data_IF_490998439115
#
_entry.id   IF_490998439115
#
_cell.length_a   1.000
_cell.length_b   1.000
_cell.length_c   1.000
_cell.angle_alpha   90.00
_cell.angle_beta   90.00
_cell.angle_gamma   90.00
#
_symmetry.space_group_name_H-M   'P 1'
#
loop_
_entity.id
_entity.type
_entity.pdbx_description
1 polymer ?
#
# COMPACT_ATOMS: atom_id res chain seq x y z
N UNK A 1 -19.69 12.88 -22.90
CA UNK A 1 -19.02 11.47 -22.32
C UNK A 1 -19.31 11.65 -20.61
N UNK A 2 -20.21 11.13 -20.52
CA UNK A 2 -20.47 10.99 -18.61
C UNK A 2 -18.89 9.48 -18.70
N UNK A 3 -17.88 10.02 -18.10
CA UNK A 3 -16.97 9.45 -17.64
C UNK A 3 -17.50 8.22 -16.77
N UNK A 4 -18.02 6.95 -17.05
CA UNK A 4 -17.75 6.09 -15.82
C UNK A 4 -17.51 6.91 -14.27
N UNK A 5 -18.41 7.35 -13.57
CA UNK A 5 -17.75 7.28 -12.00
C UNK A 5 -17.20 5.98 -11.60
N UNK A 6 -16.01 6.23 -11.20
CA UNK A 6 -15.01 4.51 -11.04
C UNK A 6 -15.70 4.09 -9.95
N UNK A 7 -16.33 2.79 -9.56
CA UNK A 7 -16.54 1.74 -9.49
C UNK A 7 -16.49 2.18 -8.06
N UNK A 8 -17.86 2.00 -6.98
CA UNK A 8 -18.03 2.18 -5.40
C UNK A 8 -16.84 1.67 -4.62
N UNK A 9 -16.72 2.10 -3.57
CA UNK A 9 -15.80 1.33 -2.48
C UNK A 9 -15.35 0.01 -2.96
N UNK A 10 -14.08 -0.28 -3.08
CA UNK A 10 -13.52 -1.52 -3.46
C UNK A 10 -11.98 -1.67 -3.33
N UNK A 11 -11.22 -2.57 -2.83
CA UNK A 11 -9.90 -2.43 -3.05
C UNK A 11 -9.14 -2.02 -4.13
N UNK A 12 -7.85 -1.36 -4.21
CA UNK A 12 -7.23 -0.98 -5.24
C UNK A 12 -6.58 -2.15 -5.67
N UNK A 13 -6.60 -2.35 -6.79
CA UNK A 13 -5.77 -3.08 -7.52
C UNK A 13 -4.66 -2.97 -7.69
N UNK A 14 -4.16 -1.32 -8.27
CA UNK A 14 -2.82 -0.93 -8.81
C UNK A 14 -1.97 -0.79 -7.37
N UNK A 15 -2.42 -0.01 -6.43
CA UNK A 15 -2.30 -0.57 -4.59
C UNK A 15 -1.74 -1.98 -4.76
N UNK A 16 -2.16 -2.83 -3.93
CA UNK A 16 -2.00 -4.34 -4.20
C UNK A 16 -1.09 -4.80 -5.05
N UNK A 17 -0.91 -4.43 -6.53
CA UNK A 17 0.12 -5.03 -7.48
C UNK A 17 1.50 -4.40 -7.30
N UNK A 18 1.11 -3.30 -7.23
CA UNK A 18 2.58 -2.47 -6.37
C UNK A 18 3.26 -2.76 -5.24
N UNK A 19 2.52 -2.83 -3.96
CA UNK A 19 2.84 -3.39 -2.53
C UNK A 19 4.00 -4.92 -2.96
N UNK A 20 2.81 -5.78 -3.43
CA UNK A 20 3.65 -7.27 -4.13
C UNK A 20 4.82 -6.99 -5.15
N UNK A 21 5.10 -5.92 -5.70
CA UNK A 21 5.78 -5.76 -6.85
C UNK A 21 7.37 -5.00 -6.14
N UNK A 22 7.02 -3.81 -5.11
CA UNK A 22 7.99 -3.40 -4.35
C UNK A 22 8.67 -4.48 -3.01
N UNK A 23 8.01 -5.46 -2.83
CA UNK A 23 8.41 -6.24 -2.04
C UNK A 23 9.11 -7.25 -2.31
N UNK A 24 9.05 -7.94 -3.56
CA UNK A 24 9.31 -8.32 -4.49
C UNK A 24 10.81 -7.99 -5.25
N UNK A 25 10.75 -6.97 -5.30
CA UNK A 25 11.79 -6.47 -5.75
C UNK A 25 12.88 -6.34 -4.30
N UNK A 26 12.65 -5.71 -3.27
CA UNK A 26 13.20 -5.42 -1.95
C UNK A 26 13.78 -7.03 -1.66
N UNK A 27 13.12 -7.92 -1.79
CA UNK A 27 14.12 -9.21 -1.54
C UNK A 27 15.36 -9.32 -2.45
N UNK A 28 15.24 -8.83 -3.83
CA UNK A 28 16.30 -9.25 -4.64
C UNK A 28 16.92 -7.99 -4.82
N UNK A 29 16.91 -6.77 -4.09
CA UNK A 29 17.32 -5.21 -3.53
C UNK A 29 18.40 -6.22 -2.50
N UNK A 30 17.71 -6.86 -1.33
CA UNK A 30 18.20 -7.25 -0.02
C UNK A 30 19.61 -8.45 -0.58
N UNK A 31 19.36 -9.12 -1.56
CA UNK A 31 20.29 -10.32 -1.89
C UNK A 31 21.77 -9.51 -2.35
N UNK A 32 21.26 -8.61 -3.76
CA UNK A 32 22.43 -8.07 -4.35
C UNK A 32 22.96 -7.04 -3.28
N UNK A 33 22.35 -6.34 -2.45
CA UNK A 33 22.95 -5.24 -1.58
C UNK A 33 23.70 -6.04 -0.61
N UNK A 34 23.67 -7.30 -0.15
CA UNK A 34 24.21 -8.05 0.93
C UNK A 34 25.68 -8.52 0.04
N UNK A 35 25.22 -9.18 -1.11
CA UNK A 35 26.39 -9.68 -2.11
C UNK A 35 27.63 -8.62 -1.89
N UNK A 36 27.17 -7.14 -2.42
CA UNK A 36 28.22 -6.04 -2.73
C UNK A 36 28.33 -6.20 -1.62
N UNK A 37 28.07 -5.72 -0.20
CA UNK A 37 28.69 -5.76 1.28
C UNK A 37 29.98 -6.64 1.66
N UNK A 38 29.40 -7.74 0.95
CA UNK A 38 30.60 -8.92 1.45
C UNK A 38 31.50 -9.00 0.48
N UNK A 39 31.33 -8.44 -0.47
CA UNK A 39 32.09 -8.58 -1.86
C UNK A 39 33.23 -6.65 -1.45
N UNK A 40 32.91 -5.67 -0.81
CA UNK A 40 33.33 -4.42 -0.80
C UNK A 40 33.91 -4.74 0.23
N UNK A 41 33.29 -5.46 2.01
CA UNK A 41 33.81 -5.35 2.70
C UNK A 41 35.37 -6.71 3.17
N UNK A 42 35.54 -7.47 1.66
CA UNK A 42 36.79 -8.45 1.45
C UNK A 42 37.59 -7.31 0.91
N UNK A 43 37.55 -6.63 -0.06
CA UNK A 43 38.51 -5.71 -1.03
C UNK A 43 38.74 -4.29 -0.40
N UNK A 44 37.82 -3.61 0.42
CA UNK A 44 38.26 -2.14 0.54
C UNK A 44 38.09 -2.17 2.44
N UNK A 45 39.07 -0.93 2.95
CA UNK A 45 38.62 -0.91 4.28
C UNK A 45 37.89 -0.30 4.62
N UNK A 46 36.96 -0.87 5.60
CA UNK A 46 35.67 -0.18 5.76
C UNK A 46 35.98 0.66 7.39
N UNK A 47 35.85 1.38 8.20
CA UNK A 47 35.74 1.61 9.10
C UNK A 47 34.70 0.32 9.94
N UNK A 48 35.58 0.14 11.17
CA UNK A 48 35.13 -1.09 12.47
C UNK A 48 33.25 -1.28 11.88
N UNK A 49 32.32 0.56 12.59
CA UNK A 49 31.49 0.35 12.57
C UNK A 49 30.41 0.13 11.58
N UNK A 50 31.19 0.85 10.23
CA UNK A 50 30.41 1.29 8.87
C UNK A 50 30.09 -0.23 8.34
N UNK A 51 30.57 -1.33 8.12
CA UNK A 51 30.03 -2.55 7.78
C UNK A 51 28.99 -3.01 8.26
N UNK A 52 28.97 -3.07 9.64
CA UNK A 52 27.62 -3.90 10.25
C UNK A 52 26.71 -2.92 10.29
N UNK A 53 26.58 -1.78 10.61
CA UNK A 53 25.98 -1.05 10.66
C UNK A 53 25.01 -0.63 9.08
N UNK A 54 25.44 -1.15 7.97
CA UNK A 54 25.33 -0.76 6.48
C UNK A 54 24.35 -2.55 6.13
N UNK A 55 24.71 -3.72 6.71
CA UNK A 55 24.02 -4.86 6.95
C UNK A 55 23.05 -4.59 7.46
N UNK A 56 22.92 -4.24 8.62
CA UNK A 56 22.12 -4.06 9.64
C UNK A 56 20.72 -3.20 9.56
N UNK A 57 21.21 -1.89 8.44
CA UNK A 57 20.08 -1.35 8.29
C UNK A 57 19.46 -1.86 6.74
N UNK A 58 20.10 -2.52 5.50
CA UNK A 58 19.68 -3.19 4.67
C UNK A 58 18.68 -5.00 5.11
N UNK A 59 19.16 -4.78 6.41
CA UNK A 59 17.70 -5.86 6.87
C UNK A 59 16.91 -5.47 7.98
N UNK A 60 17.17 -4.32 8.39
CA UNK A 60 15.58 -3.84 9.01
C UNK A 60 15.03 -3.06 7.21
N UNK A 61 15.57 -2.40 6.51
CA UNK A 61 14.46 -2.23 5.37
C UNK A 61 13.95 -3.33 4.48
N UNK A 62 14.51 -4.04 4.52
CA UNK A 62 13.67 -5.32 3.88
C UNK A 62 12.18 -5.45 5.05
N UNK A 63 12.61 -5.63 6.24
CA UNK A 63 11.60 -5.68 7.33
C UNK A 63 10.53 -4.66 7.13
N UNK A 64 10.93 -3.78 6.79
CA UNK A 64 9.99 -2.66 6.75
C UNK A 64 8.88 -2.71 5.66
N UNK A 65 9.55 -2.94 4.07
CA UNK A 65 9.08 -3.41 3.13
C UNK A 65 8.04 -4.46 3.66
N UNK A 66 8.66 -5.67 3.72
CA UNK A 66 7.68 -6.30 3.79
C UNK A 66 6.40 -6.53 5.30
N UNK A 67 6.92 -5.74 6.02
CA UNK A 67 5.93 -5.05 7.05
C UNK A 67 4.54 -4.10 6.70
N UNK A 68 5.14 -3.44 5.40
CA UNK A 68 4.54 -2.25 4.57
C UNK A 68 3.54 -2.99 3.97
N UNK A 69 3.89 -4.24 2.85
CA UNK A 69 2.90 -4.99 2.33
C UNK A 69 2.10 -5.86 3.27
N UNK A 70 2.22 -6.17 4.59
CA UNK A 70 1.45 -7.31 5.13
C UNK A 70 0.41 -6.12 5.88
N UNK A 71 0.32 -4.88 6.25
CA UNK A 71 -0.51 -3.57 6.45
C UNK A 71 -1.58 -3.12 5.71
N UNK A 72 -0.38 -2.91 4.36
CA UNK A 72 -0.98 -2.71 3.05
C UNK A 72 -2.49 -3.50 2.30
N UNK A 73 -1.60 -4.48 2.47
CA UNK A 73 -2.75 -5.91 1.66
C UNK A 73 -3.76 -5.76 3.25
N UNK A 74 -3.46 -5.83 4.45
CA UNK A 74 -4.41 -5.96 4.90
C UNK A 74 -5.87 -4.49 5.21
N UNK A 75 -5.04 -3.31 4.70
CA UNK A 75 -5.80 -2.42 4.88
C UNK A 75 -6.35 -2.24 3.61
N UNK A 76 -5.93 -2.43 2.29
CA UNK A 76 -6.23 -2.15 1.30
C UNK A 76 -7.81 -3.48 1.28
N UNK A 77 -7.87 -4.37 1.67
CA UNK A 77 -8.63 -5.18 1.49
C UNK A 77 -9.77 -4.88 2.60
N UNK A 78 -9.49 -4.34 3.58
CA UNK A 78 -10.14 -3.92 4.82
C UNK A 78 -11.37 -2.87 4.27
N UNK A 79 -10.79 -1.81 3.47
CA UNK A 79 -10.68 -1.00 3.04
C UNK A 79 -11.28 0.20 4.62
N UNK A 80 -9.81 0.03 4.89
CA UNK A 80 -9.44 0.58 6.23
C UNK A 80 -8.37 1.50 6.14
N UNK A 81 -9.27 3.02 6.63
CA UNK A 81 -7.80 3.61 6.23
C UNK A 81 -6.89 3.92 7.33
N UNK A 82 -6.81 3.61 8.27
CA UNK A 82 -6.25 4.21 9.37
C UNK A 82 -4.61 3.26 9.24
N UNK A 83 -5.40 1.67 8.95
CA UNK A 83 -3.68 0.55 8.53
C UNK A 83 -3.40 0.86 7.50
N UNK A 84 -3.96 1.55 5.85
CA UNK A 84 -3.70 1.63 4.79
C UNK A 84 -2.65 2.74 4.75
N UNK A 85 -2.64 3.95 5.23
CA UNK A 85 -2.19 5.32 6.21
C UNK A 85 -0.96 4.72 6.68
N UNK A 86 -1.25 3.55 7.51
CA UNK A 86 0.20 3.35 8.72
C UNK A 86 1.47 2.51 7.47
N UNK A 87 0.91 1.94 6.22
CA UNK A 87 1.12 0.99 5.27
C UNK A 87 2.16 2.03 4.26
N UNK A 88 1.14 3.00 3.71
CA UNK A 88 2.48 4.72 2.95
C UNK A 88 3.19 5.15 4.01
N UNK A 89 2.95 4.88 5.34
CA UNK A 89 3.76 5.64 6.07
C UNK A 89 5.39 4.73 6.00
N UNK A 90 5.14 3.69 5.86
CA UNK A 90 6.57 2.49 6.12
C UNK A 90 7.21 2.63 4.46
N UNK A 91 6.11 2.93 3.43
CA UNK A 91 6.74 2.86 2.35
C UNK A 91 7.30 4.02 2.27
N UNK A 92 7.03 5.21 2.72
CA UNK A 92 8.19 6.79 3.01
C UNK A 92 9.43 6.13 3.67
N UNK A 93 9.11 5.65 4.86
CA UNK A 93 10.53 5.04 5.61
C UNK A 93 11.23 4.46 4.69
N UNK A 94 10.30 3.71 3.44
CA UNK A 94 11.22 2.90 2.78
C UNK A 94 12.14 3.28 1.50
N UNK A 95 11.39 4.29 1.20
CA UNK A 95 11.50 5.03 0.31
C UNK A 95 12.83 6.38 0.58
N UNK A 96 13.06 6.62 1.68
CA UNK A 96 14.15 7.76 2.64
C UNK A 96 15.06 6.12 2.63
N UNK A 97 14.84 4.73 3.12
CA UNK A 97 15.67 3.76 2.82
C UNK A 97 16.75 3.57 1.93
N UNK A 98 15.80 3.71 0.63
CA UNK A 98 16.46 3.38 -0.77
C UNK A 98 17.65 4.67 -0.93
N UNK A 99 17.04 5.62 -0.49
CA UNK A 99 18.04 7.16 -0.84
C UNK A 99 19.39 7.12 -0.07
N UNK A 100 19.19 6.49 0.96
CA UNK A 100 20.37 6.04 1.90
C UNK A 100 21.68 5.05 1.18
N UNK A 101 21.14 3.89 0.35
CA UNK A 101 21.72 3.27 -0.09
C UNK A 101 22.29 3.98 -1.66
N UNK A 102 21.91 5.05 -2.16
CA UNK A 102 21.61 5.85 -3.61
C UNK A 102 23.66 6.33 -3.10
N UNK A 103 23.51 7.16 -1.96
CA UNK A 103 23.99 8.18 -2.11
C UNK A 103 25.33 7.89 -0.59
N UNK A 104 24.70 7.77 0.32
CA UNK A 104 25.06 7.67 1.82
C UNK A 104 25.81 6.55 2.22
N UNK A 105 25.99 5.08 1.70
CA UNK A 105 26.88 4.48 1.63
C UNK A 105 28.40 4.45 1.79
N UNK A 106 28.95 4.20 2.45
CA UNK A 106 30.42 4.12 2.92
C UNK A 106 31.49 4.41 1.14
N UNK A 107 30.98 3.20 0.43
CA UNK A 107 31.57 3.04 -0.64
C UNK A 107 29.91 2.95 -1.75
N UNK A 108 29.20 3.54 -2.64
CA UNK A 108 28.55 3.32 -3.65
C UNK A 108 28.69 3.21 -4.63
N UNK A 109 28.84 1.77 -5.38
CA UNK A 109 29.09 1.41 -6.91
C UNK A 109 27.54 1.38 -7.66
N UNK A 110 28.00 1.58 -8.57
CA UNK A 110 26.58 1.82 -10.10
C UNK A 110 25.96 0.57 -9.74
N UNK A 111 25.53 -0.52 -9.34
CA UNK A 111 25.07 -1.62 -9.04
C UNK A 111 24.05 -1.24 -7.58
N UNK A 112 24.32 -0.85 -6.89
CA UNK A 112 24.00 -0.20 -5.78
C UNK A 112 23.03 0.42 -6.53
N UNK A 113 23.51 1.80 -6.82
CA UNK A 113 22.69 3.30 -7.30
C UNK A 113 21.50 2.64 -7.95
N UNK A 114 21.76 1.63 -9.24
CA UNK A 114 20.58 1.30 -10.10
C UNK A 114 19.35 0.58 -9.12
N UNK A 115 20.36 -0.43 -8.47
CA UNK A 115 18.99 -1.13 -7.49
C UNK A 115 18.27 -0.21 -6.86
N UNK A 116 18.81 0.31 -6.20
CA UNK A 116 17.99 1.15 -4.86
C UNK A 116 16.87 1.93 -5.74
N UNK A 117 17.62 3.07 -6.68
CA UNK A 117 16.93 4.20 -8.01
C UNK A 117 15.16 2.85 -8.45
N UNK A 118 15.44 1.80 -8.80
CA UNK A 118 14.62 0.69 -9.04
C UNK A 118 13.20 0.66 -7.55
N UNK A 119 13.90 0.32 -6.67
CA UNK A 119 13.30 0.38 -5.47
C UNK A 119 12.41 0.92 -4.77
N UNK A 120 13.25 2.51 -5.15
CA UNK A 120 12.47 4.09 -4.72
C UNK A 120 11.74 4.65 -5.73
N UNK A 121 12.30 3.87 -7.32
CA UNK A 121 11.12 4.22 -8.20
C UNK A 121 9.46 3.54 -7.76
N UNK A 122 9.78 2.05 -7.24
CA UNK A 122 8.54 1.48 -7.19
C UNK A 122 7.74 1.97 -5.50
N UNK A 123 8.64 2.26 -4.56
CA UNK A 123 7.81 2.85 -3.39
C UNK A 123 7.30 4.00 -3.67
N UNK A 124 7.77 4.83 -4.36
CA UNK A 124 7.24 6.43 -4.80
C UNK A 124 5.55 6.05 -5.31
N UNK A 125 6.00 4.90 -6.17
CA UNK A 125 4.59 4.92 -7.17
C UNK A 125 3.66 3.58 -6.36
N UNK A 126 3.84 2.86 -5.41
CA UNK A 126 3.22 2.46 -4.58
C UNK A 126 2.61 3.16 -3.81
N UNK A 127 3.38 4.53 -3.22
CA UNK A 127 2.82 5.50 -2.27
C UNK A 127 1.67 6.32 -2.74
N UNK A 128 2.29 6.63 -4.14
CA UNK A 128 0.99 7.45 -4.97
C UNK A 128 -0.44 6.79 -5.04
N UNK A 129 -0.12 5.43 -5.60
CA UNK A 129 -1.08 4.27 -5.65
C UNK A 129 -2.06 4.31 -4.29
N UNK A 130 -1.35 4.21 -2.84
CA UNK A 130 -1.95 4.20 -1.69
C UNK A 130 -3.01 5.23 -1.63
N UNK A 131 -2.27 6.29 -1.64
CA UNK A 131 -2.86 7.72 -1.27
C UNK A 131 -4.05 7.45 -2.02
N UNK A 132 -3.99 7.16 -3.44
CA UNK A 132 -5.53 7.58 -4.71
C UNK A 132 -6.53 6.30 -3.73
N UNK A 133 -5.85 4.96 -3.16
CA UNK A 133 -6.55 4.05 -2.56
C UNK A 133 -7.69 4.38 -1.88
N UNK A 134 -6.46 5.20 -0.50
CA UNK A 134 -7.40 6.07 0.82
C UNK A 134 -8.40 6.34 0.05
N UNK A 135 -8.24 8.05 -0.87
CA UNK A 135 -8.82 8.66 -1.10
C UNK A 135 -10.34 7.79 -1.79
N UNK A 136 -10.06 7.08 -2.43
CA UNK A 136 -11.07 6.49 -3.02
C UNK A 136 -12.52 6.10 -1.97
N UNK A 137 -11.58 5.63 -0.73
CA UNK A 137 -12.31 4.38 0.60
C UNK A 137 -12.98 5.94 1.34
N UNK A 138 -12.33 7.28 1.40
CA UNK A 138 -12.96 8.02 2.10
C UNK A 138 -13.90 8.62 1.14
N UNK A 139 -13.71 8.88 0.07
CA UNK A 139 -14.75 9.43 -0.73
C UNK A 139 -15.93 8.46 -0.64
N UNK A 140 -15.85 6.88 -0.79
CA UNK A 140 -16.97 6.02 -0.57
C UNK A 140 -17.64 5.78 0.61
N UNK A 141 -17.02 6.47 1.48
CA UNK A 141 -17.51 6.30 2.90
C UNK A 141 -18.40 8.07 3.09
N UNK A 142 -17.94 9.00 2.43
CA UNK A 142 -18.79 10.66 2.69
C UNK A 142 -19.83 10.81 1.48
N UNK A 143 -19.90 9.17 0.62
CA UNK A 143 -21.06 8.95 -0.51
C UNK A 143 -22.17 8.25 0.36
N UNK A 144 -23.43 8.80 1.13
CA UNK A 144 -23.89 7.91 1.64
C UNK A 144 -25.53 7.71 0.62
N UNK A 145 -25.29 6.52 -0.36
CA UNK A 145 -25.69 6.39 -1.54
C UNK A 145 -26.58 5.09 -1.14
N UNK A 146 -27.72 5.20 -0.66
CA UNK A 146 -28.84 4.00 -0.77
C UNK A 146 -28.88 3.51 0.51
N UNK A 147 -29.09 4.71 1.71
CA UNK A 147 -30.37 4.32 2.94
C UNK A 147 -31.53 4.83 2.04
N UNK A 148 -31.62 5.13 1.06
CA UNK A 148 -32.95 5.66 -0.12
C UNK A 148 -33.32 4.42 -0.44
N UNK A 149 -32.98 3.27 -0.20
CA UNK A 149 -33.43 1.67 -0.94
C UNK A 149 -35.31 2.31 -0.43
N UNK A 150 -36.38 2.44 -1.40
CA UNK A 150 -37.84 2.65 -1.47
C UNK A 150 -37.94 2.19 0.12
N UNK A 151 -38.64 2.69 0.93
CA UNK A 151 -39.55 1.84 2.21
C UNK A 151 -39.76 1.08 1.53
N UNK A 152 -40.38 -0.06 1.52
CA UNK A 152 -41.60 -0.95 0.82
C UNK A 152 -42.58 -0.16 0.98
N UNK A 153 -43.41 -0.34 0.02
CA UNK A 153 -44.57 0.85 0.16
C UNK A 153 -45.36 0.27 0.90
N UNK A 154 -45.80 0.72 2.18
CA UNK A 154 -46.71 0.56 3.22
C UNK A 154 -48.01 0.30 2.04
N UNK A 155 -48.83 -0.91 1.74
CA UNK A 155 -49.98 -0.99 1.56
C UNK A 155 -50.68 -0.15 0.95
N UNK A 156 -51.02 0.45 -0.13
CA UNK A 156 -51.69 1.44 -0.48
C UNK A 156 -53.00 1.72 0.36
N UNK A 157 -53.63 2.90 0.92
CA UNK A 157 -54.83 2.66 1.72
C UNK A 157 -55.60 1.38 0.88
N UNK A 158 -55.96 1.88 -0.20
CA UNK A 158 -57.35 0.98 -0.51
C UNK A 158 -56.61 -0.28 -0.61
N UNK A 159 -55.74 -0.75 -0.88
CA UNK A 159 -55.26 -2.36 -0.66
C UNK A 159 -55.33 -2.90 1.15
N UNK A 160 -55.05 -1.87 1.87
CA UNK A 160 -54.91 -1.70 3.42
C UNK A 160 -57.10 -1.75 3.84
N UNK A 161 -57.47 -1.41 2.98
CA UNK A 161 -58.73 -0.90 3.18
C UNK A 161 -59.62 -2.89 2.52
N UNK A 162 -59.19 -2.90 1.40
CA UNK A 162 -59.73 -4.31 0.50
C UNK A 162 -59.31 -5.55 1.81
N UNK A 163 -57.98 -5.52 2.35
CA UNK A 163 -57.68 -6.83 3.39
C UNK A 163 -58.79 -6.44 4.34
N UNK A 164 -58.86 -4.83 5.46
CA UNK A 164 -59.84 -5.04 6.22
C UNK A 164 -61.33 -5.34 5.94
N UNK A 165 -61.55 -4.74 4.52
CA UNK A 165 -63.06 -5.47 4.94
C UNK A 165 -63.36 -7.06 4.59
N UNK A 166 -62.20 -7.64 4.44
CA UNK A 166 -62.39 -9.44 4.12
C UNK A 166 -62.40 -9.95 5.29
N UNK A 167 -61.77 -9.23 6.49
CA UNK A 167 -61.89 -10.08 7.80
C UNK A 167 -63.20 -9.52 8.82
N UNK A 168 -63.83 -8.49 7.81
CA UNK A 168 -64.83 -8.35 8.95
C UNK A 168 -66.40 -9.36 8.77
N UNK A 169 -66.04 -9.58 7.65
CA UNK A 169 -66.84 -10.84 6.86
C UNK A 169 -66.26 -12.00 7.44
#
# INVERSE_FOLDING_TARGET
>A
MNVGTPTAGGPSLSFQLLLYGSAGWSGIWFVVTLGLLIYKGSMLHFPPAALPMEIVSALLLLVIDFAALSLGTRGNLAEEVGTSCLAIGLLLVAAVGAIYYMWLQTYVMMLDLAFSAILLGLNVLAVLAGVYAVQGVIRAKHSPRQRFAPQPHGLPSFMRDKVKRHKED
#
